data_IF_672765479125
#
_entry.id   IF_672765479125
#
_cell.length_a   1.000
_cell.length_b   1.000
_cell.length_c   1.000
_cell.angle_alpha   90.00
_cell.angle_beta   90.00
_cell.angle_gamma   90.00
#
_symmetry.space_group_name_H-M   'P 1'
#
loop_
_entity.id
_entity.type
_entity.pdbx_description
1 polymer ?
#
# COMPACT_ATOMS: atom_id res chain seq x y z
N UNK A 1 -30.94 -9.67 41.21
CA UNK A 1 -30.63 -8.13 40.67
C UNK A 1 -30.12 -8.64 39.39
N UNK A 2 -30.80 -8.30 38.33
CA UNK A 2 -31.27 -7.74 36.77
C UNK A 2 -31.64 -7.15 36.52
N UNK A 3 -30.92 -5.96 35.67
CA UNK A 3 -31.33 -5.06 34.57
C UNK A 3 -30.08 -4.65 33.54
N UNK A 4 -29.74 -4.49 32.34
CA UNK A 4 -30.46 -4.94 31.15
C UNK A 4 -29.97 -3.62 30.00
N UNK A 5 -29.81 -4.10 29.10
CA UNK A 5 -29.58 -3.76 27.66
C UNK A 5 -30.05 -2.01 27.47
N UNK A 6 -30.15 -1.57 26.86
CA UNK A 6 -30.60 -0.14 26.16
C UNK A 6 -29.51 0.76 25.78
N UNK A 7 -29.06 0.92 24.48
CA UNK A 7 -28.35 1.66 23.46
C UNK A 7 -28.61 3.69 23.61
N UNK A 8 -27.91 4.37 23.29
CA UNK A 8 -27.92 4.96 22.32
C UNK A 8 -26.87 6.41 22.44
N UNK A 9 -26.50 6.46 20.91
CA UNK A 9 -25.36 7.51 20.93
C UNK A 9 -25.90 8.81 20.29
N UNK A 10 -25.81 10.14 20.72
CA UNK A 10 -24.62 11.16 19.79
C UNK A 10 -23.93 12.19 19.96
N UNK A 11 -22.47 11.44 20.17
CA UNK A 11 -21.85 12.52 19.49
C UNK A 11 -21.75 14.45 20.17
N UNK A 12 -20.50 14.62 20.37
CA UNK A 12 -19.26 15.88 19.85
C UNK A 12 -18.42 15.85 20.41
N UNK A 13 -17.37 15.79 19.60
CA UNK A 13 -15.97 16.53 19.44
C UNK A 13 -14.80 16.70 20.87
N UNK A 14 -13.74 16.31 20.80
CA UNK A 14 -12.69 16.95 21.45
C UNK A 14 -11.73 16.11 19.93
N UNK A 15 -11.03 16.66 18.86
CA UNK A 15 -10.11 15.69 18.68
C UNK A 15 -9.23 15.91 19.18
N UNK A 16 -8.52 14.78 19.45
CA UNK A 16 -7.28 14.08 19.26
C UNK A 16 -6.78 13.40 18.49
N UNK A 17 -6.72 13.43 16.81
CA UNK A 17 -6.50 12.53 15.90
C UNK A 17 -4.83 12.18 16.01
N UNK A 18 -4.87 11.43 17.54
CA UNK A 18 -3.84 10.36 17.48
C UNK A 18 -3.86 9.57 16.26
N UNK A 19 -3.04 9.91 15.05
CA UNK A 19 -2.46 9.44 14.09
C UNK A 19 -2.04 8.26 13.95
N UNK A 20 -3.51 7.03 14.89
CA UNK A 20 -2.75 5.60 14.94
C UNK A 20 -2.81 5.48 13.85
N UNK A 21 -1.24 4.75 13.04
CA UNK A 21 -1.15 4.33 12.04
C UNK A 21 -1.82 3.09 11.51
N UNK A 22 -3.04 3.58 11.10
CA UNK A 22 -3.95 2.76 10.04
C UNK A 22 -2.59 1.84 9.20
N UNK A 23 -2.61 0.84 9.35
CA UNK A 23 -2.27 0.01 8.45
C UNK A 23 -2.93 -0.16 7.27
N UNK A 24 -1.89 0.88 6.39
CA UNK A 24 -2.76 1.02 4.95
C UNK A 24 -2.72 -0.46 4.08
N UNK A 25 -3.79 -1.07 4.58
CA UNK A 25 -4.04 -2.31 3.88
C UNK A 25 -4.56 -2.07 2.45
N UNK A 26 -3.22 -2.31 2.02
CA UNK A 26 -3.51 -2.81 0.26
C UNK A 26 -3.34 -3.85 0.14
N UNK A 27 -4.56 -4.05 -0.83
CA UNK A 27 -4.89 -5.39 -1.60
C UNK A 27 -3.11 -5.97 -1.61
N UNK A 28 -3.39 -7.26 -1.58
CA UNK A 28 -2.35 -8.31 -2.12
C UNK A 28 -1.82 -8.27 -3.62
N UNK A 29 -2.69 -7.47 -4.23
CA UNK A 29 -2.29 -7.19 -5.71
C UNK A 29 -1.68 -6.14 -6.44
N UNK A 30 -1.88 -5.41 -5.07
CA UNK A 30 -1.54 -3.89 -5.11
C UNK A 30 0.33 -3.78 -5.52
N UNK A 31 0.17 -2.94 -6.82
CA UNK A 31 1.98 -2.67 -6.78
C UNK A 31 2.22 -1.27 -6.37
N UNK A 32 3.08 -1.63 -5.50
CA UNK A 32 3.87 -0.61 -4.54
C UNK A 32 5.08 0.26 -5.42
N UNK A 33 5.23 1.17 -5.70
CA UNK A 33 6.49 2.01 -6.29
C UNK A 33 6.96 2.51 -5.60
N UNK A 34 8.31 2.70 -5.15
CA UNK A 34 8.82 4.03 -4.65
C UNK A 34 10.10 4.94 -5.32
N UNK A 35 9.94 5.83 -5.00
CA UNK A 35 11.11 7.07 -5.77
C UNK A 35 12.09 6.07 -6.29
N UNK A 36 12.69 5.13 -5.85
CA UNK A 36 14.26 5.25 -6.38
C UNK A 36 13.84 3.93 -7.85
N UNK A 37 12.31 3.71 -8.29
CA UNK A 37 11.71 2.94 -9.07
C UNK A 37 11.83 1.34 -9.25
N UNK A 38 11.73 1.26 -8.32
CA UNK A 38 11.94 -0.34 -7.35
C UNK A 38 9.98 -0.19 -6.94
N UNK A 39 9.55 -1.57 -7.62
CA UNK A 39 8.33 -1.77 -7.07
C UNK A 39 8.19 -2.94 -6.31
N UNK A 40 7.26 -3.22 -5.38
CA UNK A 40 7.07 -3.69 -3.89
C UNK A 40 5.48 -4.55 -4.14
N UNK A 41 5.74 -5.68 -3.57
CA UNK A 41 4.14 -6.18 -3.23
C UNK A 41 3.87 -6.40 -1.66
N UNK A 42 3.11 -6.01 -1.15
CA UNK A 42 2.42 -5.40 -0.04
C UNK A 42 2.34 -6.96 0.19
N UNK A 43 2.44 -7.42 1.87
CA UNK A 43 2.88 -8.85 2.42
C UNK A 43 3.48 -9.14 1.98
N UNK A 44 4.39 -9.53 1.06
CA UNK A 44 5.25 -10.28 0.26
C UNK A 44 6.95 -9.79 0.49
N UNK A 45 7.22 -8.44 1.35
CA UNK A 45 8.00 -7.54 1.50
C UNK A 45 8.09 -7.46 2.62
N UNK A 46 9.30 -8.06 3.20
CA UNK A 46 9.76 -8.47 4.98
C UNK A 46 9.94 -7.24 5.17
N UNK A 47 10.84 -6.31 3.81
CA UNK A 47 11.97 -5.01 4.69
C UNK A 47 10.96 -3.72 4.70
N UNK A 48 9.41 -3.71 4.01
CA UNK A 48 9.07 -2.58 3.64
C UNK A 48 7.63 -2.15 4.76
N UNK A 49 7.43 -1.50 5.44
CA UNK A 49 6.77 -1.02 6.44
C UNK A 49 5.63 -0.42 5.84
N UNK A 50 4.04 -0.47 5.45
CA UNK A 50 2.66 0.05 4.91
C UNK A 50 2.92 1.26 5.42
N UNK A 51 2.85 1.48 6.84
CA UNK A 51 3.20 2.91 7.53
C UNK A 51 3.83 3.86 7.09
N UNK A 52 4.99 3.17 6.29
CA UNK A 52 5.84 4.47 5.42
C UNK A 52 5.18 4.53 4.21
N UNK A 53 4.51 4.05 3.35
CA UNK A 53 3.61 4.13 2.37
C UNK A 53 3.04 5.53 2.22
N UNK A 54 4.01 6.76 2.25
CA UNK A 54 3.14 8.03 1.59
C UNK A 54 3.33 8.67 0.58
N UNK A 55 2.38 9.30 -0.65
CA UNK A 55 3.07 10.44 -1.33
C UNK A 55 3.99 11.67 -0.26
N UNK A 56 5.13 12.51 -1.15
CA UNK A 56 5.46 11.85 -2.53
C UNK A 56 6.24 11.07 -2.46
N UNK A 57 7.04 10.33 -1.50
CA UNK A 57 8.06 9.45 -1.88
C UNK A 57 7.24 8.18 -2.55
N UNK A 58 6.28 7.32 -1.98
CA UNK A 58 5.56 6.62 -2.62
C UNK A 58 4.07 6.60 -3.66
N UNK A 59 4.00 5.90 -5.02
CA UNK A 59 3.00 5.46 -5.52
C UNK A 59 2.49 4.05 -5.63
N UNK A 60 1.27 3.88 -6.12
CA UNK A 60 1.26 2.45 -6.54
C UNK A 60 -0.08 2.61 -7.67
N UNK A 61 -0.47 1.25 -7.95
CA UNK A 61 -1.09 0.66 -8.78
C UNK A 61 -1.89 -0.05 -7.95
N UNK A 62 -3.58 -0.07 -7.63
CA UNK A 62 -4.15 -0.56 -7.28
C UNK A 62 -4.77 -1.85 -8.79
N UNK A 63 -4.71 -3.01 -8.40
CA UNK A 63 -5.65 -4.03 -9.92
C UNK A 63 -4.85 -3.66 -10.93
N UNK A 64 -3.39 -3.93 -10.47
CA UNK A 64 -2.54 -4.44 -11.55
C UNK A 64 -3.08 -5.29 -13.23
N UNK A 65 -2.75 -5.13 -13.70
CA UNK A 65 -3.11 -6.05 -15.45
C UNK A 65 -2.38 -7.23 -15.06
N UNK A 66 -2.65 -8.78 -14.81
CA UNK A 66 -2.56 -9.97 -14.66
C UNK A 66 -1.28 -9.73 -15.60
N UNK A 67 -0.06 -10.30 -14.59
CA UNK A 67 1.25 -10.17 -15.40
C UNK A 67 2.01 -9.38 -14.80
N UNK A 68 1.40 -7.68 -14.83
CA UNK A 68 2.02 -6.73 -14.89
C UNK A 68 3.53 -6.82 -14.23
N UNK A 69 3.18 -7.11 -13.02
CA UNK A 69 4.48 -7.20 -12.09
C UNK A 69 5.39 -8.38 -12.67
N UNK A 70 5.12 -9.43 -13.68
CA UNK A 70 6.44 -9.74 -14.19
C UNK A 70 6.86 -9.59 -15.06
N UNK A 71 6.22 -8.53 -16.15
CA UNK A 71 6.80 -7.65 -17.23
C UNK A 71 7.26 -6.33 -16.62
N UNK A 72 7.59 -5.66 -15.52
CA UNK A 72 8.15 -4.98 -15.02
C UNK A 72 9.61 -4.79 -15.02
N UNK A 73 10.22 -3.70 -16.23
CA UNK A 73 11.18 -3.62 -16.41
C UNK A 73 11.63 -2.30 -16.66
N UNK A 74 13.10 -2.12 -17.22
CA UNK A 74 13.73 -0.63 -17.91
C UNK A 74 13.04 -0.07 -19.07
N UNK A 75 12.77 -1.31 -19.64
CA UNK A 75 12.01 -1.65 -21.12
C UNK A 75 10.21 -1.20 -21.21
N UNK A 76 9.68 -1.69 -20.38
CA UNK A 76 8.65 -1.92 -19.65
C UNK A 76 8.23 -1.02 -18.15
N UNK A 77 8.41 -0.29 -17.93
CA UNK A 77 8.24 0.44 -16.49
C UNK A 77 6.63 0.40 -16.66
N UNK A 78 6.16 0.40 -15.02
CA UNK A 78 4.63 0.62 -14.69
C UNK A 78 4.85 1.90 -13.88
N UNK A 79 3.47 2.61 -14.58
CA UNK A 79 3.47 3.48 -13.63
C UNK A 79 2.58 3.72 -12.64
N UNK A 80 2.81 4.57 -11.77
CA UNK A 80 1.79 4.52 -10.46
C UNK A 80 0.74 5.11 -10.84
N UNK A 81 -0.47 4.79 -10.50
CA UNK A 81 -2.03 5.47 -10.97
C UNK A 81 -2.52 5.87 -9.53
N UNK A 82 -1.72 5.78 -8.38
CA UNK A 82 -2.33 6.27 -7.28
C UNK A 82 -0.77 6.61 -6.81
N UNK A 83 -0.89 7.63 -4.95
CA UNK A 83 0.05 8.03 -4.66
C UNK A 83 0.57 9.32 -5.69
N UNK A 84 1.98 9.07 -5.42
CA UNK A 84 2.20 9.65 -6.45
C UNK A 84 2.35 9.24 -7.96
N UNK A 85 1.61 9.78 -8.56
CA UNK A 85 1.74 9.21 -9.62
C UNK A 85 3.02 9.59 -11.17
N UNK A 86 3.90 10.38 -10.53
CA UNK A 86 4.58 10.94 -11.65
C UNK A 86 5.73 9.61 -11.39
N UNK A 87 5.86 8.70 -10.27
CA UNK A 87 6.62 7.55 -10.19
C UNK A 87 6.35 6.64 -11.13
N UNK A 88 7.73 5.36 -11.60
CA UNK A 88 7.36 4.80 -12.58
C UNK A 88 8.61 3.37 -11.94
N UNK A 89 8.11 1.93 -11.93
CA UNK A 89 9.23 1.60 -11.33
C UNK A 89 9.50 0.54 -12.45
N UNK A 90 10.57 0.42 -12.64
CA UNK A 90 11.49 0.22 -14.07
C UNK A 90 12.11 -1.43 -13.31
N UNK A 91 12.13 -1.90 -12.26
CA UNK A 91 12.89 -3.02 -11.52
C UNK A 91 11.56 -3.46 -10.45
N UNK A 92 11.88 -4.95 -10.08
CA UNK A 92 11.15 -5.40 -9.21
C UNK A 92 11.97 -5.50 -7.77
N UNK A 93 11.40 -5.33 -6.57
CA UNK A 93 12.27 -5.66 -5.33
C UNK A 93 12.52 -7.41 -5.44
N UNK A 94 13.90 -7.75 -5.25
CA UNK A 94 14.28 -9.08 -5.12
C UNK A 94 14.04 -9.73 -3.93
N UNK A 95 13.32 -9.35 -3.19
CA UNK A 95 13.17 -9.91 -2.16
C UNK A 95 11.44 -10.53 -2.25
N UNK A 96 10.82 -9.77 -3.22
CA UNK A 96 9.07 -9.74 -3.60
C UNK A 96 9.38 -11.04 -4.78
N UNK A 97 10.71 -10.95 -5.48
CA UNK A 97 10.24 -12.11 -6.77
C UNK A 97 10.79 -13.82 -6.36
N UNK A 98 11.28 -13.62 -5.19
CA UNK A 98 11.65 -15.12 -3.96
C UNK A 98 10.11 -15.33 -3.35
N UNK A 99 9.92 -14.43 -2.67
CA UNK A 99 8.40 -15.02 -1.89
C UNK A 99 7.20 -15.43 -3.11
N UNK A 100 6.99 -14.43 -4.62
CA UNK A 100 6.18 -15.11 -5.25
C UNK A 100 6.33 -16.12 -6.19
N UNK A 101 7.82 -16.56 -5.93
CA UNK A 101 8.42 -17.60 -7.05
C UNK A 101 8.01 -19.46 -6.66
#
# INVERSE_FOLDING_TARGET
>A
MGAGCACHIPDRAMGRTRATGGRQHFQPDTILIHESGCAHIPGACGHLSESDIAPPTWGWIINPAAGLWGQISKELPAAATHGNTALKATRRCGSCMGTLG
#
